data_IF_705227650287
#
_entry.id   IF_705227650287
#
_cell.length_a   1.000
_cell.length_b   1.000
_cell.length_c   1.000
_cell.angle_alpha   90.00
_cell.angle_beta   90.00
_cell.angle_gamma   90.00
#
_symmetry.space_group_name_H-M   'P 1'
#
loop_
_entity.id
_entity.type
_entity.pdbx_description
1 polymer ?
#
# COMPACT_ATOMS: atom_id res chain seq x y z
N UNK A 1 -13.28 -7.91 -22.95
CA UNK A 1 -12.42 -6.89 -22.69
C UNK A 1 -12.60 -6.02 -21.45
N UNK A 2 -13.40 -5.34 -21.90
CA UNK A 2 -14.76 -3.97 -20.97
C UNK A 2 -14.92 -4.65 -19.61
N UNK A 3 -15.95 -5.41 -20.00
CA UNK A 3 -16.85 -6.50 -18.53
C UNK A 3 -15.59 -6.93 -17.93
N UNK A 4 -14.66 -7.76 -18.07
CA UNK A 4 -13.58 -7.88 -16.92
C UNK A 4 -13.06 -6.79 -16.35
N UNK A 5 -12.99 -6.22 -16.82
CA UNK A 5 -12.09 -4.85 -16.42
C UNK A 5 -12.71 -4.30 -15.16
N UNK A 6 -13.99 -3.97 -15.52
CA UNK A 6 -15.14 -4.00 -14.35
C UNK A 6 -15.49 -4.86 -13.59
N UNK A 7 -15.08 -5.75 -13.53
CA UNK A 7 -15.03 -6.98 -13.00
C UNK A 7 -14.46 -6.57 -11.24
N UNK A 8 -13.05 -6.91 -12.36
CA UNK A 8 -11.74 -6.48 -11.49
C UNK A 8 -11.72 -5.43 -10.92
N UNK A 9 -12.39 -4.50 -11.08
CA UNK A 9 -13.03 -2.96 -10.53
C UNK A 9 -13.27 -3.16 -9.46
N UNK A 10 -14.65 -4.10 -9.87
CA UNK A 10 -15.51 -4.42 -8.75
C UNK A 10 -15.28 -4.93 -7.31
N UNK A 11 -14.37 -5.97 -7.98
CA UNK A 11 -13.52 -6.80 -6.89
C UNK A 11 -12.93 -6.21 -5.54
N UNK A 12 -11.96 -5.02 -6.42
CA UNK A 12 -11.14 -4.68 -5.67
C UNK A 12 -11.51 -3.87 -4.70
N UNK A 13 -12.66 -2.85 -5.31
CA UNK A 13 -13.81 -1.84 -4.32
C UNK A 13 -14.36 -2.55 -3.13
N UNK A 14 -14.51 -4.13 -3.41
CA UNK A 14 -15.57 -4.91 -2.52
C UNK A 14 -14.17 -4.85 -1.25
N UNK A 15 -13.14 -5.56 -1.60
CA UNK A 15 -12.28 -5.75 -1.00
C UNK A 15 -11.74 -4.49 -0.26
N UNK A 16 -11.35 -3.53 -0.75
CA UNK A 16 -11.16 -2.11 -0.23
C UNK A 16 -12.31 -1.37 0.77
N UNK A 17 -13.62 -1.70 0.38
CA UNK A 17 -14.34 -1.33 1.26
C UNK A 17 -14.29 -2.41 2.60
N UNK A 18 -14.46 -3.75 2.44
CA UNK A 18 -14.38 -4.73 3.88
C UNK A 18 -12.88 -4.35 4.63
N UNK A 19 -11.97 -4.20 3.89
CA UNK A 19 -10.41 -3.85 4.62
C UNK A 19 -11.04 -2.19 5.58
N UNK A 20 -11.21 -1.18 5.17
CA UNK A 20 -11.84 -0.27 5.52
C UNK A 20 -12.67 -0.07 6.58
N UNK A 21 -13.90 -1.16 6.45
CA UNK A 21 -14.56 -1.33 7.60
C UNK A 21 -14.46 -2.31 8.78
N UNK A 22 -12.88 -3.54 8.12
CA UNK A 22 -12.46 -4.21 9.45
C UNK A 22 -11.55 -2.94 10.26
N UNK A 23 -10.98 -2.50 9.52
CA UNK A 23 -9.79 -1.70 10.28
C UNK A 23 -9.71 -0.41 11.09
N UNK A 24 -11.21 -0.20 11.03
CA UNK A 24 -11.95 1.11 11.65
C UNK A 24 -13.02 0.74 12.60
N UNK A 25 -13.95 -0.25 12.07
CA UNK A 25 -15.07 -0.80 13.26
C UNK A 25 -15.22 -1.78 13.87
N UNK A 26 -13.92 -2.94 13.18
CA UNK A 26 -13.93 -4.15 13.68
C UNK A 26 -14.65 -5.13 13.05
N UNK A 27 -14.42 -6.64 13.56
CA UNK A 27 -15.63 -7.52 13.12
C UNK A 27 -16.97 -7.46 14.04
N UNK A 28 -17.23 -6.94 14.53
CA UNK A 28 -18.23 -6.83 15.62
C UNK A 28 -19.13 -5.88 15.14
N UNK A 29 -20.38 -5.55 14.80
CA UNK A 29 -21.19 -4.53 14.36
C UNK A 29 -22.06 -4.06 15.63
N UNK A 30 -22.28 -4.63 16.77
CA UNK A 30 -22.93 -4.42 17.84
C UNK A 30 -22.48 -3.72 19.34
N UNK A 31 -21.16 -3.26 18.72
CA UNK A 31 -20.05 -2.64 19.93
C UNK A 31 -20.22 -1.18 19.92
N UNK A 32 -20.53 -0.52 20.87
CA UNK A 32 -20.53 1.33 21.35
C UNK A 32 -19.66 2.02 20.49
N UNK A 33 -19.74 2.93 19.28
CA UNK A 33 -18.92 3.30 18.71
C UNK A 33 -18.44 4.63 19.25
N UNK A 34 -17.61 5.52 19.26
CA UNK A 34 -17.09 6.98 19.37
C UNK A 34 -16.38 7.10 17.96
N UNK A 35 -16.57 8.77 17.68
CA UNK A 35 -15.95 9.65 16.49
C UNK A 35 -14.01 9.28 16.83
N UNK A 36 -13.85 9.01 15.40
CA UNK A 36 -12.08 8.98 15.51
C UNK A 36 -11.32 10.87 15.93
N UNK A 37 -10.72 10.88 16.85
CA UNK A 37 -9.81 12.07 16.91
C UNK A 37 -9.37 12.45 15.84
N UNK A 38 -9.12 11.83 14.49
CA UNK A 38 -9.02 11.77 12.80
C UNK A 38 -9.90 11.77 12.40
N UNK A 39 -10.82 12.78 11.71
CA UNK A 39 -12.12 12.22 11.10
C UNK A 39 -11.64 11.65 10.15
N UNK A 40 -10.72 11.85 9.27
CA UNK A 40 -11.33 10.60 7.75
C UNK A 40 -11.17 8.87 8.64
N UNK A 41 -10.92 8.91 9.31
CA UNK A 41 -10.75 7.62 9.93
C UNK A 41 -12.32 7.17 10.57
N UNK A 42 -13.19 8.03 10.41
CA UNK A 42 -14.99 7.65 10.78
C UNK A 42 -14.44 7.23 12.35
N UNK A 43 -15.85 6.72 12.68
CA UNK A 43 -16.32 6.35 13.40
C UNK A 43 -15.54 4.68 13.97
N UNK A 44 -14.59 4.49 15.29
CA UNK A 44 -13.99 3.42 15.65
C UNK A 44 -14.92 2.83 16.97
N UNK A 45 -14.62 1.86 17.29
CA UNK A 45 -15.08 0.69 18.51
C UNK A 45 -14.57 2.09 19.83
N UNK A 46 -15.30 2.35 20.54
CA UNK A 46 -14.97 2.96 22.24
C UNK A 46 -13.85 2.48 23.13
N UNK A 47 -14.10 1.08 22.84
CA UNK A 47 -12.93 0.36 23.43
C UNK A 47 -11.47 0.51 23.11
N UNK A 48 -11.48 0.70 21.85
CA UNK A 48 -10.32 0.68 21.05
C UNK A 48 -9.31 2.40 21.47
N UNK A 49 -7.88 1.60 21.60
CA UNK A 49 -7.16 3.15 22.25
C UNK A 49 -7.28 3.65 20.69
N UNK A 50 -6.77 5.23 21.08
CA UNK A 50 -6.43 5.98 19.95
C UNK A 50 -5.08 6.63 20.24
N UNK A 51 -3.96 6.35 19.09
CA UNK A 51 -2.50 6.85 19.65
C UNK A 51 -1.72 7.51 18.15
N UNK A 52 -1.21 8.52 18.68
CA UNK A 52 -0.55 9.50 17.53
C UNK A 52 0.76 8.42 16.98
N UNK A 53 0.57 8.52 15.57
CA UNK A 53 1.20 7.75 14.63
C UNK A 53 2.88 7.35 15.24
N UNK A 54 3.27 8.83 15.31
CA UNK A 54 4.37 9.11 16.43
C UNK A 54 5.04 8.60 17.06
N UNK A 55 4.16 7.91 18.02
CA UNK A 55 4.43 7.03 19.36
C UNK A 55 4.26 5.99 18.67
N UNK A 56 4.01 5.36 17.65
CA UNK A 56 3.59 3.92 16.72
C UNK A 56 4.98 3.42 15.99
N UNK A 57 5.79 4.57 15.66
CA UNK A 57 6.65 4.32 14.89
C UNK A 57 7.73 5.38 14.90
N UNK A 58 9.32 4.65 14.76
CA UNK A 58 10.40 5.72 15.26
C UNK A 58 10.64 6.21 13.53
N UNK A 59 11.05 7.01 13.14
CA UNK A 59 11.94 7.26 12.02
C UNK A 59 13.29 6.71 11.70
N UNK A 60 13.44 5.67 10.44
CA UNK A 60 14.46 5.19 10.26
C UNK A 60 15.79 6.23 9.31
N UNK A 61 16.65 6.60 9.40
CA UNK A 61 17.83 7.78 8.70
C UNK A 61 18.72 6.68 8.38
N UNK A 62 18.94 5.77 8.82
CA UNK A 62 20.51 5.35 8.71
C UNK A 62 21.19 5.10 6.94
N UNK A 63 22.59 5.21 6.97
CA UNK A 63 22.65 5.21 5.29
C UNK A 63 24.23 4.73 5.57
N UNK A 64 24.97 5.17 4.18
CA UNK A 64 26.23 4.77 4.15
C UNK A 64 26.28 2.71 4.08
N UNK A 65 25.21 2.04 3.16
CA UNK A 65 25.22 0.94 2.81
C UNK A 65 25.24 0.50 1.38
N UNK A 66 26.29 0.32 1.05
CA UNK A 66 26.44 0.92 -0.82
C UNK A 66 26.38 -0.50 -1.27
N UNK A 67 26.64 -1.85 -0.09
CA UNK A 67 26.60 -2.81 -0.70
C UNK A 67 25.27 -3.85 -0.52
N UNK A 68 24.65 -2.87 -0.19
CA UNK A 68 22.68 -3.79 -0.40
C UNK A 68 22.19 -3.25 -1.09
N UNK A 69 21.19 -4.12 -1.62
CA UNK A 69 20.46 -4.38 -2.87
C UNK A 69 19.54 -2.86 -3.22
N UNK A 70 18.97 -2.30 -3.87
CA UNK A 70 18.41 -1.45 -4.63
C UNK A 70 16.94 -2.15 -4.19
N UNK A 71 16.16 -1.19 -3.16
CA UNK A 71 14.52 -1.14 -3.32
C UNK A 71 14.03 -0.20 -4.08
N UNK A 72 12.38 -0.85 -4.44
CA UNK A 72 11.46 -0.01 -4.84
C UNK A 72 10.53 -0.06 -4.07
N UNK A 73 9.91 1.39 -3.82
CA UNK A 73 8.32 0.70 -3.12
C UNK A 73 7.48 0.91 -4.63
N UNK A 74 6.41 -0.59 -4.33
CA UNK A 74 5.67 -0.59 -5.29
C UNK A 74 3.85 -1.16 -4.72
N UNK A 75 3.21 0.03 -5.18
CA UNK A 75 2.07 -0.30 -4.91
C UNK A 75 0.96 -1.85 -4.39
N UNK A 76 1.61 -2.33 -5.42
CA UNK A 76 0.79 -4.05 -5.18
C UNK A 76 1.97 -5.10 -4.47
N UNK A 77 2.97 -4.81 -4.66
CA UNK A 77 3.90 -5.58 -3.91
C UNK A 77 4.73 -5.37 -2.33
N UNK A 78 4.37 -4.17 -1.84
CA UNK A 78 5.06 -3.84 -1.44
C UNK A 78 6.52 -3.30 -1.62
N UNK A 79 7.60 -2.97 -0.47
CA UNK A 79 8.96 -2.65 -0.58
C UNK A 79 10.10 -3.89 -1.11
N UNK A 80 10.48 -3.86 -2.50
CA UNK A 80 11.03 -4.85 -2.88
C UNK A 80 12.35 -4.47 -3.88
N UNK A 81 13.30 -5.55 -4.03
CA UNK A 81 14.65 -5.38 -4.73
C UNK A 81 14.09 -4.82 -6.22
N UNK A 82 14.54 -3.72 -6.64
CA UNK A 82 14.16 -3.17 -7.75
C UNK A 82 14.20 -4.85 -9.33
N UNK A 83 15.26 -5.27 -9.10
CA UNK A 83 16.12 -6.36 -10.05
C UNK A 83 14.34 -7.42 -9.99
N UNK A 84 13.22 -7.55 -8.84
CA UNK A 84 12.67 -8.00 -9.00
C UNK A 84 10.94 -7.55 -9.86
N UNK A 85 11.12 -6.21 -9.80
CA UNK A 85 10.07 -5.35 -10.50
C UNK A 85 10.06 -4.89 -12.27
N UNK A 86 9.03 -5.84 -12.56
CA UNK A 86 9.11 -6.17 -14.16
C UNK A 86 9.19 -4.52 -14.60
N UNK A 87 8.80 -3.70 -14.24
CA UNK A 87 8.11 -1.97 -14.49
C UNK A 87 9.89 -1.43 -14.55
N UNK A 88 10.01 -0.76 -15.63
CA UNK A 88 11.24 0.57 -15.47
C UNK A 88 11.01 1.01 -14.53
N UNK A 89 11.93 1.24 -13.21
CA UNK A 89 12.58 2.10 -12.38
C UNK A 89 13.50 2.96 -12.74
N UNK A 90 13.73 4.56 -12.40
CA UNK A 90 14.56 5.62 -12.61
C UNK A 90 15.93 4.46 -11.91
N UNK A 91 16.88 4.35 -12.90
CA UNK A 91 17.90 2.99 -12.47
C UNK A 91 19.16 4.41 -11.36
N UNK A 92 19.50 4.46 -10.25
CA UNK A 92 20.24 5.50 -9.25
C UNK A 92 21.65 4.53 -10.28
N UNK A 93 22.47 5.18 -11.19
CA UNK A 93 23.80 4.62 -10.85
C UNK A 93 24.85 5.13 -10.49
N UNK A 94 24.87 5.97 -9.74
CA UNK A 94 25.79 6.47 -8.72
C UNK A 94 25.17 6.99 -7.44
N UNK A 95 26.09 6.98 -6.53
CA UNK A 95 25.76 8.01 -4.87
C UNK A 95 25.16 7.07 -3.91
N UNK A 96 25.21 5.65 -4.01
CA UNK A 96 24.13 4.83 -3.30
C UNK A 96 24.63 5.39 -1.54
N UNK A 97 25.97 5.78 -1.28
CA UNK A 97 25.83 6.28 0.26
C UNK A 97 24.80 6.72 0.89
N UNK A 98 24.40 8.45 0.10
CA UNK A 98 23.22 8.85 0.58
C UNK A 98 21.46 8.36 0.59
N UNK A 99 21.51 7.15 -0.19
CA UNK A 99 20.05 6.64 -0.04
C UNK A 99 20.10 5.56 1.43
N UNK A 100 19.06 5.47 1.91
CA UNK A 100 19.01 5.26 3.21
C UNK A 100 18.28 3.31 3.40
N UNK A 101 19.09 2.99 4.17
CA UNK A 101 18.73 1.89 4.83
C UNK A 101 17.22 0.91 5.06
N UNK A 102 16.34 0.01 4.52
CA UNK A 102 15.13 -0.45 4.93
C UNK A 102 15.79 -1.95 5.15
N UNK A 103 15.05 -2.08 6.38
CA UNK A 103 15.30 -3.60 6.78
C UNK A 103 13.36 -4.02 6.58
N UNK A 104 13.73 -5.33 6.69
CA UNK A 104 12.23 -6.24 7.13
C UNK A 104 11.16 -5.73 7.76
N UNK A 105 10.42 -5.65 7.93
CA UNK A 105 9.35 -5.23 8.88
C UNK A 105 9.09 -3.70 8.88
N UNK A 106 10.18 -2.73 8.12
CA UNK A 106 9.92 -1.19 8.15
C UNK A 106 8.58 -1.13 6.96
N UNK A 107 8.43 0.10 7.45
CA UNK A 107 7.45 0.60 6.74
C UNK A 107 7.77 2.04 5.68
N UNK A 108 7.14 2.15 4.65
CA UNK A 108 8.12 3.45 3.74
C UNK A 108 6.68 3.53 3.43
N UNK A 109 6.78 5.50 3.22
CA UNK A 109 6.78 6.54 2.55
C UNK A 109 7.18 6.97 1.45
N UNK A 110 6.76 6.69 0.25
CA UNK A 110 7.06 6.98 -0.95
C UNK A 110 6.83 8.40 -1.06
N UNK A 111 6.56 8.80 -2.64
CA UNK A 111 6.62 10.25 -2.92
C UNK A 111 5.00 10.15 -3.40
N UNK A 112 4.50 8.99 -3.91
CA UNK A 112 2.90 8.48 -4.78
C UNK A 112 2.42 7.25 -3.09
N UNK A 113 2.44 7.80 -1.60
CA UNK A 113 2.00 6.89 -1.19
C UNK A 113 0.25 8.00 -0.48
N UNK A 114 0.45 8.72 -1.29
CA UNK A 114 -0.81 9.57 -0.82
C UNK A 114 -1.74 8.98 -1.92
N UNK A 115 -1.72 8.30 -2.88
CA UNK A 115 -2.60 7.31 -3.98
C UNK A 115 -2.73 5.77 -3.83
N UNK A 116 -1.01 5.28 -2.91
CA UNK A 116 -1.67 3.89 -2.82
C UNK A 116 -1.34 3.61 -1.28
N UNK A 117 -1.46 4.18 -0.19
CA UNK A 117 -1.40 4.02 0.96
C UNK A 117 0.08 3.30 1.32
N UNK A 118 1.17 3.19 2.53
CA UNK A 118 2.17 3.28 3.28
C UNK A 118 2.58 1.78 2.80
N UNK A 119 4.03 1.37 2.12
CA UNK A 119 4.79 -0.10 2.01
C UNK A 119 5.18 -0.59 3.00
N UNK A 120 5.12 -1.62 2.78
CA UNK A 120 5.48 -2.69 3.85
C UNK A 120 6.51 -2.93 3.24
N UNK A 121 7.97 -3.49 4.08
CA UNK A 121 8.94 -3.61 3.36
C UNK A 121 9.22 -5.52 3.88
N UNK A 122 9.66 -6.39 2.35
CA UNK A 122 9.58 -7.86 3.13
C UNK A 122 10.83 -8.25 2.64
N UNK A 123 11.66 -6.95 2.29
CA UNK A 123 13.48 -7.07 1.73
C UNK A 123 14.09 -6.26 2.29
N UNK A 124 15.57 -6.58 3.16
CA UNK A 124 16.42 -5.15 3.28
C UNK A 124 17.39 -4.51 2.01
N UNK A 125 17.44 -3.33 2.60
CA UNK A 125 18.39 -2.89 0.94
C UNK A 125 18.51 -1.17 1.36
N UNK A 126 18.49 -0.83 0.14
CA UNK A 126 18.51 0.48 -0.12
C UNK A 126 17.65 1.15 -0.61
N UNK A 127 17.31 2.47 -0.10
CA UNK A 127 16.04 3.00 -0.80
C UNK A 127 15.89 4.47 -1.11
N UNK A 128 15.15 5.52 -2.34
CA UNK A 128 15.84 7.16 -2.12
C UNK A 128 15.49 7.88 -0.84
N UNK A 129 16.57 8.61 -0.92
CA UNK A 129 16.79 9.46 0.45
C UNK A 129 15.72 10.12 0.60
N UNK A 130 14.84 10.46 -0.30
CA UNK A 130 13.59 11.14 -0.19
C UNK A 130 12.73 10.52 0.24
N UNK A 131 12.50 9.36 0.69
CA UNK A 131 11.36 8.21 1.30
C UNK A 131 11.58 8.48 2.79
N UNK A 132 10.66 8.27 3.37
CA UNK A 132 10.44 8.23 5.35
C UNK A 132 10.42 6.67 5.11
N UNK A 133 10.86 6.43 6.47
CA UNK A 133 11.06 4.98 6.29
C UNK A 133 10.54 5.09 8.20
N UNK A 134 9.89 4.63 8.49
CA UNK A 134 9.04 4.08 9.61
C UNK A 134 9.58 2.68 10.34
N UNK A 135 9.73 2.60 11.61
CA UNK A 135 9.83 1.41 11.85
C UNK A 135 8.92 1.19 13.36
N UNK A 136 8.17 0.30 13.18
CA UNK A 136 6.99 -0.02 13.86
C UNK A 136 7.92 -0.41 15.62
N UNK A 137 7.53 0.37 16.45
CA UNK A 137 7.80 0.44 18.18
C UNK A 137 7.47 -0.84 18.67
N UNK A 138 5.80 -1.47 18.21
CA UNK A 138 5.71 -3.17 18.48
C UNK A 138 5.56 -3.72 16.99
N UNK A 139 6.62 -4.37 16.57
CA UNK A 139 6.09 -5.04 15.49
C UNK A 139 5.35 -6.01 15.64
N UNK A 140 4.40 -6.54 17.09
CA UNK A 140 3.63 -7.60 16.07
C UNK A 140 2.37 -6.60 16.03
N UNK A 141 2.23 -5.52 16.19
CA UNK A 141 1.28 -5.21 15.40
C UNK A 141 0.98 -4.61 13.92
N UNK A 142 2.46 -5.53 13.29
CA UNK A 142 2.99 -4.65 11.59
C UNK A 142 1.65 -5.09 10.86
N UNK A 143 1.09 -6.37 11.18
CA UNK A 143 0.15 -7.19 10.32
C UNK A 143 -1.29 -6.37 10.17
N UNK A 144 -1.67 -5.86 11.44
CA UNK A 144 -2.31 -5.07 11.23
C UNK A 144 -2.42 -3.53 10.61
N UNK A 145 -1.31 -2.82 11.09
CA UNK A 145 -0.78 -1.71 10.08
C UNK A 145 -0.71 -1.95 8.56
N UNK A 146 -0.34 -3.17 7.77
CA UNK A 146 -0.64 -3.64 6.79
C UNK A 146 -2.04 -3.08 5.67
N UNK A 147 -2.89 -3.42 7.08
CA UNK A 147 -4.44 -3.42 6.21
C UNK A 147 -4.69 -2.06 6.33
N UNK A 148 -4.53 -1.08 7.92
CA UNK A 148 -4.82 -0.09 7.65
C UNK A 148 -4.36 0.97 7.12
N UNK A 149 -2.77 0.69 7.00
CA UNK A 149 -2.54 2.03 5.49
C UNK A 149 -2.62 1.90 4.11
N UNK A 150 -3.48 0.59 3.81
CA UNK A 150 -3.53 0.28 2.44
C UNK A 150 -5.36 0.56 2.60
N UNK A 151 -5.82 1.03 3.65
CA UNK A 151 -7.23 0.76 3.63
C UNK A 151 -7.19 2.65 3.35
N UNK A 152 -8.68 2.77 2.34
CA UNK A 152 -8.92 3.81 1.54
C UNK A 152 -9.40 4.86 2.80
N UNK A 153 -9.65 5.28 3.98
CA UNK A 153 -9.74 5.80 4.57
C UNK A 153 -8.61 6.73 5.19
N UNK A 154 -7.48 5.66 5.60
CA UNK A 154 -6.21 6.27 6.01
C UNK A 154 -5.46 6.76 4.36
N UNK A 155 -5.66 6.11 3.18
CA UNK A 155 -5.02 7.07 2.08
C UNK A 155 -5.35 8.30 1.73
N UNK A 156 -7.44 8.55 2.18
CA UNK A 156 -7.59 9.89 2.58
C UNK A 156 -6.95 10.76 3.48
N UNK A 157 -6.41 10.02 4.34
CA UNK A 157 -5.68 10.59 5.91
C UNK A 157 -4.48 11.08 4.94
N UNK A 158 -3.60 10.56 4.39
CA UNK A 158 -2.21 10.67 3.63
C UNK A 158 -2.38 11.74 2.93
N UNK A 159 -3.80 12.28 2.22
CA UNK A 159 -3.71 13.09 1.33
C UNK A 159 -3.88 14.76 1.81
N UNK A 160 -4.30 14.76 2.98
CA UNK A 160 -4.45 15.57 4.15
C UNK A 160 -3.34 16.33 4.79
N UNK A 161 -2.47 15.34 4.12
CA UNK A 161 -0.70 15.52 4.81
C UNK A 161 0.29 16.34 4.28
N UNK A 162 -0.26 15.88 2.54
CA UNK A 162 0.75 16.18 1.58
C UNK A 162 0.98 17.69 1.33
N UNK A 163 2.07 17.96 1.19
CA UNK A 163 2.90 19.51 0.92
C UNK A 163 3.74 19.68 -0.48
N UNK A 164 3.78 20.66 -0.91
CA UNK A 164 4.62 21.10 -2.01
C UNK A 164 3.22 21.26 -3.30
N UNK A 165 3.46 21.67 -4.55
CA UNK A 165 2.80 21.85 -5.39
C UNK A 165 3.47 21.32 -6.66
N UNK A 166 2.28 20.51 -7.45
CA UNK A 166 2.34 19.92 -8.73
C UNK A 166 3.68 18.58 -8.48
N UNK A 167 4.78 18.75 -9.09
CA UNK A 167 5.66 17.56 -9.28
C UNK A 167 6.59 17.11 -7.87
N UNK A 168 6.48 18.47 -6.69
CA UNK A 168 6.92 18.42 -5.80
C UNK A 168 6.43 17.76 -4.73
N UNK A 169 5.15 16.81 -4.59
CA UNK A 169 3.90 16.40 -3.65
C UNK A 169 4.70 15.38 -2.92
N UNK A 170 4.83 15.90 -1.48
CA UNK A 170 5.43 14.56 -0.71
C UNK A 170 4.56 14.88 0.64
N UNK A 171 4.36 13.51 1.34
CA UNK A 171 3.82 13.70 2.79
C UNK A 171 4.81 14.16 3.59
N UNK A 172 4.35 15.08 4.25
CA UNK A 172 4.83 15.97 5.54
C UNK A 172 4.78 14.94 6.76
N UNK A 173 5.44 13.85 7.21
CA UNK A 173 5.85 13.00 8.48
C UNK A 173 5.31 13.60 9.82
N UNK A 174 5.85 15.35 9.84
CA UNK A 174 5.63 15.56 10.87
C UNK A 174 4.08 15.95 11.10
N UNK A 175 3.34 15.90 10.19
CA UNK A 175 2.25 16.44 10.44
C UNK A 175 1.35 14.90 10.30
N UNK A 176 1.28 14.03 9.59
CA UNK A 176 1.12 13.10 9.64
C UNK A 176 1.40 12.16 11.15
N UNK A 177 2.48 12.78 11.31
CA UNK A 177 3.21 11.87 12.62
C UNK A 177 1.93 12.32 13.89
N UNK A 178 1.23 13.42 13.97
CA UNK A 178 0.58 14.12 14.81
C UNK A 178 -1.16 13.71 14.67
N UNK A 179 -1.47 12.78 13.94
CA UNK A 179 -2.56 12.46 13.39
C UNK A 179 -2.50 10.85 14.70
N UNK A 180 -4.12 10.58 14.74
CA UNK A 180 -4.30 9.62 16.03
C UNK A 180 -4.95 8.93 14.56
N UNK A 181 -4.58 7.12 15.35
CA UNK A 181 -4.69 6.25 14.57
C UNK A 181 -5.13 5.10 15.67
N UNK A 182 -6.44 4.42 15.25
CA UNK A 182 -7.12 3.35 15.99
C UNK A 182 -5.92 2.37 16.34
N UNK A 183 -5.73 1.81 17.57
CA UNK A 183 -4.95 0.51 18.03
C UNK A 183 -6.33 -0.39 18.56
N UNK A 184 -7.03 -1.61 17.94
CA UNK A 184 -7.76 -2.17 18.39
C UNK A 184 -6.73 -3.33 19.62
N UNK A 185 -7.42 -4.17 20.48
CA UNK A 185 -6.68 -5.21 21.09
C UNK A 185 -5.97 -6.10 20.73
N UNK A 186 -4.97 -6.72 20.89
CA UNK A 186 -3.90 -7.27 20.34
C UNK A 186 -4.92 -8.72 19.90
N UNK A 187 -5.41 -8.88 20.42
CA UNK A 187 -6.61 -10.21 19.79
C UNK A 187 -7.22 -10.03 18.54
N UNK A 188 -8.26 -8.58 18.85
CA UNK A 188 -8.74 -8.40 17.72
C UNK A 188 -7.89 -7.50 16.74
N UNK A 189 -6.85 -7.47 16.63
CA UNK A 189 -5.58 -6.88 15.61
C UNK A 189 -5.77 -8.39 15.11
N UNK A 190 -5.53 -9.71 15.76
CA UNK A 190 -5.40 -10.93 14.79
C UNK A 190 -6.42 -11.65 14.41
N UNK A 191 -7.55 -11.04 15.36
CA UNK A 191 -8.95 -11.50 14.31
C UNK A 191 -9.55 -10.96 13.30
N UNK A 192 -9.54 -9.60 13.44
CA UNK A 192 -9.00 -8.62 11.91
C UNK A 192 -8.55 -9.26 10.74
N UNK A 193 -6.84 -9.29 10.85
CA UNK A 193 -6.06 -9.95 10.00
C UNK A 193 -6.63 -10.98 9.33
N UNK A 194 -6.62 -11.87 10.59
CA UNK A 194 -7.41 -13.63 10.54
C UNK A 194 -8.41 -13.25 9.32
N UNK A 195 -9.35 -12.92 9.38
CA UNK A 195 -10.62 -12.82 8.72
C UNK A 195 -10.60 -12.03 7.28
N UNK A 196 -9.54 -10.80 7.30
CA UNK A 196 -9.35 -10.48 5.90
C UNK A 196 -8.36 -11.41 4.81
N UNK A 197 -7.40 -11.75 5.66
CA UNK A 197 -6.90 -13.31 4.67
C UNK A 197 -7.74 -14.32 4.20
N UNK A 198 -8.59 -14.88 5.09
CA UNK A 198 -9.21 -16.39 5.29
C UNK A 198 -10.62 -15.97 3.91
N UNK A 199 -10.90 -14.02 4.37
CA UNK A 199 -12.15 -13.83 3.20
C UNK A 199 -11.67 -13.36 1.96
N UNK A 200 -10.40 -13.18 1.57
CA UNK A 200 -9.77 -12.61 0.48
C UNK A 200 -8.77 -13.74 0.04
N UNK A 201 -8.52 -14.61 0.14
CA UNK A 201 -7.62 -15.70 -0.11
C UNK A 201 -7.61 -16.03 -1.55
N UNK A 202 -9.33 -16.53 -1.69
CA UNK A 202 -9.89 -16.79 -3.15
C UNK A 202 -10.35 -15.85 -3.84
N UNK A 203 -10.65 -14.44 -3.43
CA UNK A 203 -10.72 -12.94 -4.36
C UNK A 203 -9.27 -13.22 -4.89
N UNK A 204 -8.08 -13.07 -4.23
CA UNK A 204 -6.66 -12.40 -4.50
C UNK A 204 -6.22 -13.31 -5.81
N UNK A 205 -7.03 -14.18 -5.61
CA UNK A 205 -7.02 -15.90 -7.01
C UNK A 205 -7.82 -15.54 -7.95
N UNK A 206 -9.17 -14.80 -7.90
CA UNK A 206 -9.87 -14.48 -9.15
C UNK A 206 -9.17 -13.03 -9.57
N UNK A 207 -8.52 -12.24 -8.50
CA UNK A 207 -8.05 -10.64 -9.29
C UNK A 207 -6.81 -11.50 -9.99
N UNK A 208 -5.81 -12.15 -9.81
CA UNK A 208 -4.99 -12.40 -10.74
C UNK A 208 -4.64 -12.95 -11.63
N UNK A 209 -5.98 -14.07 -12.02
CA UNK A 209 -6.32 -14.53 -13.04
C UNK A 209 -7.26 -13.60 -13.99
N UNK A 210 -7.92 -12.46 -13.58
CA UNK A 210 -8.83 -11.40 -13.93
C UNK A 210 -7.42 -10.78 -15.33
N UNK A 211 -6.59 -10.56 -13.81
CA UNK A 211 -5.29 -9.67 -14.71
C UNK A 211 -4.48 -10.28 -15.98
N UNK A 212 -4.59 -11.45 -15.86
CA UNK A 212 -3.81 -12.44 -16.43
C UNK A 212 -4.51 -12.55 -17.62
N UNK A 213 -5.90 -12.70 -17.62
CA UNK A 213 -6.58 -13.12 -18.58
C UNK A 213 -6.80 -11.62 -19.38
N UNK A 214 -6.88 -10.40 -18.24
CA UNK A 214 -6.79 -8.57 -19.22
C UNK A 214 -5.34 -8.65 -20.13
N UNK A 215 -4.59 -8.96 -19.57
CA UNK A 215 -3.17 -8.84 -20.14
C UNK A 215 -3.54 -9.73 -21.38
N UNK A 216 -3.61 -11.07 -21.30
CA UNK A 216 -3.61 -11.87 -22.42
C UNK A 216 -4.88 -11.16 -23.54
N UNK A 217 -5.78 -10.63 -23.19
CA UNK A 217 -6.73 -10.09 -24.53
C UNK A 217 -5.96 -8.74 -24.96
N UNK A 218 -5.31 -8.38 -24.36
CA UNK A 218 -4.68 -6.60 -25.11
C UNK A 218 -3.27 -6.72 -25.37
N UNK A 219 -2.66 -7.93 -25.96
CA UNK A 219 -1.42 -8.78 -26.16
C UNK A 219 -2.64 -9.22 -27.57
N UNK A 220 -3.23 -9.54 -27.77
CA UNK A 220 -4.12 -10.84 -28.71
C UNK A 220 -4.54 -9.50 -29.29
N UNK A 221 -5.12 -8.80 -28.63
CA UNK A 221 -5.72 -7.45 -29.73
C UNK A 221 -4.96 -6.61 -30.26
N UNK A 222 -3.75 -6.37 -29.84
CA UNK A 222 -2.26 -5.80 -30.36
C UNK A 222 -1.89 -6.79 -31.34
N UNK A 223 -1.78 -7.68 -31.62
CA UNK A 223 -1.23 -8.83 -32.39
C UNK A 223 -2.33 -8.77 -33.84
N UNK A 224 -3.94 -8.73 -33.40
CA UNK A 224 -5.12 -8.52 -34.33
C UNK A 224 -4.61 -7.58 -35.36
N UNK A 225 -4.48 -6.18 -34.36
CA UNK A 225 -4.25 -5.04 -35.25
C UNK A 225 -3.00 -4.88 -36.04
N UNK A 226 -1.99 -5.50 -35.61
CA UNK A 226 -0.50 -5.75 -36.49
C UNK A 226 -0.73 -6.53 -37.58
N UNK A 227 -1.63 -7.46 -37.49
CA UNK A 227 -1.79 -8.35 -38.94
C UNK A 227 -2.51 -7.94 -39.53
N UNK A 228 -3.67 -7.07 -39.00
CA UNK A 228 -4.85 -6.31 -40.34
C UNK A 228 -4.07 -5.22 -41.15
N UNK A 229 -2.80 -4.46 -39.84
CA UNK A 229 -2.31 -3.50 -40.52
C UNK A 229 -1.34 -3.65 -41.63
N UNK A 230 -0.54 -4.82 -41.45
CA UNK A 230 0.27 -5.56 -42.00
C UNK A 230 -0.05 -6.19 -43.26
N UNK A 231 -1.39 -6.33 -43.53
CA UNK A 231 -2.19 -7.38 -44.82
C UNK A 231 -1.74 -8.85 -44.52
N UNK A 232 -1.79 -9.19 -43.50
CA UNK A 232 -1.56 -10.59 -43.17
C UNK A 232 -2.73 -11.12 -42.46
N UNK A 233 -3.73 -10.46 -42.54
CA UNK A 233 -5.57 -10.64 -42.28
C UNK A 233 -6.04 -9.78 -43.42
N UNK A 234 -7.05 -10.79 -43.99
CA UNK A 234 -8.46 -9.81 -44.47
C UNK A 234 -8.95 -9.41 -44.12
N UNK A 235 -9.11 -8.67 -43.87
CA UNK A 235 -10.24 -7.33 -43.37
C UNK A 235 -11.59 -7.03 -44.18
N UNK A 236 -12.34 -8.63 -44.68
CA UNK A 236 -13.47 -8.26 -45.26
C UNK A 236 -14.80 -6.86 -44.80
#
# INVERSE_FOLDING_TARGET
MLERERELRLLNELKQAEIAQAVTRGLNPNVPMKECQTPMLGKIPVHWEERKMKYCFSERSEKNHPDEPILCATQSQGVIPQSMYANRVVVVNKGFDGLKLVKVGDFVISLRSFEGGIEYAYYQGIISAAYTILTPIDPSQSEYFKLLFKSYPFIQLLQTCVTGIREGQNINYSLLGRKYIPIPPSSEQKEIVTYINDKFAKVNSLITELEEEIAYLKEYKQRLIADAVTGKMKVC
#
